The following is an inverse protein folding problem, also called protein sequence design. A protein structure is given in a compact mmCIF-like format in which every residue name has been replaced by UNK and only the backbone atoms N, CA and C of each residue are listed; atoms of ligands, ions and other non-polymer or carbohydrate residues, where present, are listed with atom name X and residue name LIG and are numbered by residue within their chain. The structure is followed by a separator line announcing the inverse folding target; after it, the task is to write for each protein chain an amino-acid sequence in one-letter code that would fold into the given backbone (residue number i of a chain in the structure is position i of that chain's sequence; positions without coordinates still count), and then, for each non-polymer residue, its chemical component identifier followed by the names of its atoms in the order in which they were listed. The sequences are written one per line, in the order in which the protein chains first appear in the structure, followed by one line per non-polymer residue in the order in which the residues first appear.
data_IF_654325876818
#
_entry.id   IF_654325876818
#
_cell.length_a   1.000
_cell.length_b   1.000
_cell.length_c   1.000
_cell.angle_alpha   90.00
_cell.angle_beta   90.00
_cell.angle_gamma   90.00
#
_symmetry.space_group_name_H-M   'P 1'
#
loop_
_entity.id
_entity.type
_entity.pdbx_description
1 polymer ?
#
# COMPACT_ATOMS: atom_id res chain seq x y z
N UNK A 1 14.89 -0.95 -3.99
CA UNK A 1 16.38 -1.76 -3.71
C UNK A 1 15.76 -2.52 -2.83
N UNK A 2 16.15 -4.27 -2.28
CA UNK A 2 15.63 -4.58 -1.54
C UNK A 2 16.47 -4.65 -0.29
N UNK A 3 15.93 -3.97 0.63
CA UNK A 3 16.45 -3.50 2.03
C UNK A 3 16.46 -4.75 3.19
N UNK A 4 15.45 -5.26 3.29
CA UNK A 4 15.56 -6.66 4.58
C UNK A 4 13.73 -7.68 4.29
N UNK A 5 14.24 -8.56 5.04
CA UNK A 5 13.06 -9.33 5.58
C UNK A 5 12.57 -9.40 7.16
N UNK A 6 10.92 -9.10 7.31
CA UNK A 6 10.42 -9.56 8.69
C UNK A 6 10.09 -10.65 8.79
N UNK A 7 10.37 -11.54 9.58
CA UNK A 7 9.90 -12.41 10.06
C UNK A 7 8.55 -12.38 10.93
N UNK A 8 7.58 -12.60 10.63
CA UNK A 8 6.38 -12.50 11.42
C UNK A 8 6.40 -13.66 11.58
N UNK A 9 5.73 -14.47 12.77
CA UNK A 9 5.93 -15.79 13.48
C UNK A 9 5.31 -17.33 12.20
N UNK A 10 4.35 -16.68 11.52
CA UNK A 10 4.00 -17.92 10.76
C UNK A 10 4.60 -17.17 9.22
N UNK A 11 5.09 -16.22 9.16
CA UNK A 11 5.83 -15.91 7.61
C UNK A 11 7.38 -14.88 7.74
N UNK A 12 7.64 -15.08 6.38
CA UNK A 12 8.66 -14.10 6.22
C UNK A 12 8.23 -13.26 5.12
N UNK A 13 8.64 -11.85 5.22
CA UNK A 13 7.89 -10.98 4.37
C UNK A 13 9.29 -10.00 3.90
N UNK A 14 9.09 -9.64 2.65
CA UNK A 14 10.14 -9.01 1.88
C UNK A 14 9.42 -7.05 2.35
N UNK A 15 10.57 -6.53 2.59
CA UNK A 15 10.54 -5.31 2.58
C UNK A 15 11.22 -4.63 1.94
N UNK A 16 10.91 -3.15 1.18
CA UNK A 16 11.47 -2.78 0.78
C UNK A 16 11.72 -0.96 1.01
N UNK A 17 12.80 -0.47 1.14
CA UNK A 17 12.56 0.94 2.37
C UNK A 17 13.19 1.70 0.79
N UNK A 18 12.72 2.91 0.35
CA UNK A 18 13.41 3.76 -0.24
C UNK A 18 13.91 5.05 0.64
N UNK A 19 15.23 5.38 0.56
CA UNK A 19 15.87 6.03 1.52
C UNK A 19 16.03 7.71 0.93
N UNK A 20 15.75 8.81 1.24
CA UNK A 20 16.72 9.78 0.86
C UNK A 20 17.46 10.48 2.14
N UNK A 21 18.40 10.74 2.05
CA UNK A 21 19.66 11.68 2.83
C UNK A 21 19.34 10.62 4.20
N UNK A 22 19.25 9.42 4.13
CA UNK A 22 19.43 8.24 5.49
C UNK A 22 18.32 8.50 6.53
N UNK A 23 16.71 8.91 5.36
CA UNK A 23 15.57 8.87 6.38
C UNK A 23 14.69 7.99 4.89
N UNK A 24 13.90 6.83 5.55
CA UNK A 24 12.94 5.98 5.04
C UNK A 24 11.61 7.34 4.53
N UNK A 25 11.81 7.21 2.97
CA UNK A 25 10.42 8.00 2.29
C UNK A 25 9.36 7.34 1.86
N UNK A 26 9.73 5.89 1.34
CA UNK A 26 8.62 4.71 1.10
C UNK A 26 9.36 3.68 1.90
N UNK A 27 8.06 2.97 2.27
CA UNK A 27 7.64 1.64 2.63
C UNK A 27 6.95 0.50 2.14
N UNK A 28 7.43 -0.08 1.41
CA UNK A 28 6.98 -0.92 0.77
C UNK A 28 7.03 -2.25 1.05
N UNK A 29 5.66 -2.88 1.61
CA UNK A 29 5.36 -4.81 2.40
C UNK A 29 4.81 -5.33 1.24
N UNK A 30 5.15 -7.16 1.17
CA UNK A 30 4.55 -7.86 0.24
C UNK A 30 3.29 -8.26 1.34
N UNK A 31 2.15 -8.46 0.54
CA UNK A 31 0.82 -8.71 0.64
C UNK A 31 0.83 -10.44 0.80
N UNK A 32 -0.37 -10.99 1.91
CA UNK A 32 -0.20 -12.36 1.86
C UNK A 32 -1.47 -12.32 2.37
N UNK A 33 -2.09 -13.86 2.33
CA UNK A 33 -3.38 -13.69 2.45
C UNK A 33 -3.35 -14.07 4.04
N UNK A 34 -4.86 -12.94 4.45
CA UNK A 34 -5.35 -12.51 5.48
C UNK A 34 -5.03 -11.10 6.36
N UNK A 35 -4.32 -10.53 5.36
CA UNK A 35 -3.65 -9.15 5.68
C UNK A 35 -4.90 -8.41 5.57
N UNK A 36 -4.71 -7.20 6.12
CA UNK A 36 -5.89 -6.10 6.37
C UNK A 36 -4.96 -4.83 6.29
N UNK A 37 -5.53 -3.79 6.10
CA UNK A 37 -5.68 -2.77 5.57
C UNK A 37 -6.42 -1.78 6.35
N UNK A 38 -6.52 -1.06 7.16
CA UNK A 38 -7.92 -0.28 8.79
C UNK A 38 -8.61 -1.66 8.49
N UNK A 39 -8.36 -2.93 8.85
CA UNK A 39 -8.92 -3.69 9.60
C UNK A 39 -10.24 -4.19 8.53
N UNK A 40 -9.40 -3.81 7.19
CA UNK A 40 -9.97 -4.27 5.50
C UNK A 40 -9.38 -5.70 5.17
N UNK A 41 -9.75 -6.85 5.30
CA UNK A 41 -9.35 -8.28 4.47
C UNK A 41 -9.07 -8.43 2.85
N UNK A 42 -7.44 -7.92 3.02
CA UNK A 42 -7.20 -8.03 1.69
C UNK A 42 -7.33 -9.09 0.47
N UNK A 43 -7.70 -10.19 1.10
CA UNK A 43 -8.23 -11.29 0.58
C UNK A 43 -9.51 -11.46 -0.86
N UNK A 44 -9.66 -10.19 -0.48
CA UNK A 44 -10.94 -9.43 -1.72
C UNK A 44 -10.42 -9.33 -3.10
N UNK A 45 -11.93 -8.92 -3.86
CA UNK A 45 -11.37 -8.55 -4.99
C UNK A 45 -10.69 -6.87 -5.07
N UNK A 46 -10.27 -6.04 -5.50
CA UNK A 46 -9.93 -4.33 -5.83
C UNK A 46 -11.15 -3.47 -5.33
N UNK A 47 -12.47 -4.18 -6.23
CA UNK A 47 -13.88 -3.53 -6.02
C UNK A 47 -14.13 -3.36 -4.40
N UNK A 48 -14.53 -4.89 -4.04
CA UNK A 48 -14.94 -5.12 -2.85
C UNK A 48 -13.89 -4.44 -1.41
N UNK A 49 -12.49 -4.36 -1.88
CA UNK A 49 -11.54 -3.84 -0.61
C UNK A 49 -12.00 -2.27 -1.25
N UNK A 50 -12.16 -2.04 -2.03
CA UNK A 50 -12.78 -0.24 -2.13
C UNK A 50 -13.80 -0.17 -1.42
N UNK A 51 -14.75 -0.77 -1.83
CA UNK A 51 -15.87 -0.37 -0.98
C UNK A 51 -16.03 -0.41 0.25
N UNK A 52 -15.33 -1.69 0.97
CA UNK A 52 -15.48 -1.68 2.16
C UNK A 52 -15.04 -0.78 3.24
N UNK A 53 -13.76 -0.08 2.76
CA UNK A 53 -12.62 0.90 3.12
C UNK A 53 -13.69 1.90 2.84
N UNK A 54 -14.43 2.58 2.07
CA UNK A 54 -15.34 3.31 1.93
C UNK A 54 -16.97 3.66 3.08
N UNK A 55 -16.87 2.34 3.33
CA UNK A 55 -18.37 2.07 4.25
C UNK A 55 -17.65 1.95 6.06
N UNK A 56 -16.37 2.29 6.06
CA UNK A 56 -15.43 2.21 7.15
C UNK A 56 -15.05 3.89 7.27
N UNK A 57 -15.24 4.74 5.87
CA UNK A 57 -14.98 5.67 6.07
C UNK A 57 -13.51 6.78 5.38
N UNK A 58 -12.87 5.62 4.63
CA UNK A 58 -11.99 6.07 4.03
C UNK A 58 -11.53 6.45 2.66
N UNK A 59 -11.23 7.77 2.08
CA UNK A 59 -11.55 8.15 0.67
C UNK A 59 -10.22 7.33 0.36
N UNK A 60 -10.83 6.28 -1.07
CA UNK A 60 -10.22 5.93 -1.71
C UNK A 60 -10.53 5.79 -3.19
N UNK A 61 -9.56 6.01 -4.00
CA UNK A 61 -9.73 5.83 -5.59
C UNK A 61 -8.95 4.43 -5.89
N UNK A 62 -9.90 3.83 -7.00
CA UNK A 62 -9.32 2.23 -7.71
C UNK A 62 -9.34 2.89 -8.94
N UNK A 63 -8.00 2.14 -9.49
CA UNK A 63 -7.35 2.39 -10.38
C UNK A 63 -6.93 1.25 -11.33
N UNK A 64 -6.58 0.87 -12.73
CA UNK A 64 -6.42 -0.51 -13.06
C UNK A 64 -5.87 -1.78 -12.43
N UNK A 65 -4.62 -1.32 -11.59
CA UNK A 65 -4.02 -2.19 -11.36
C UNK A 65 -3.84 -1.71 -10.14
N UNK A 66 -4.05 -0.39 -9.27
CA UNK A 66 -3.41 -0.08 -7.49
C UNK A 66 -5.22 0.75 -7.15
N UNK A 67 -5.25 0.51 -6.21
CA UNK A 67 -6.17 1.40 -5.14
C UNK A 67 -5.21 2.50 -3.77
N UNK A 68 -5.52 3.79 -4.19
CA UNK A 68 -5.06 4.83 -3.57
C UNK A 68 -5.67 5.14 -2.40
N UNK A 69 -5.32 5.54 -1.33
CA UNK A 69 -5.77 6.31 0.18
C UNK A 69 -4.98 7.22 -0.45
N UNK A 70 -5.65 8.51 -0.23
CA UNK A 70 -4.92 9.76 -0.15
C UNK A 70 -4.83 10.51 1.21
N UNK A 71 -6.03 9.79 1.96
CA UNK A 71 -5.62 10.48 3.71
C UNK A 71 -4.64 9.91 3.75
N UNK A 72 -4.48 8.38 3.66
CA UNK A 72 -2.86 8.26 4.32
C UNK A 72 -1.72 7.68 3.86
N UNK A 73 -1.91 8.57 2.49
CA UNK A 73 -0.74 8.32 1.48
C UNK A 73 -0.48 7.08 1.38
N UNK A 74 -0.90 5.87 1.07
CA UNK A 74 -0.90 4.51 0.82
C UNK A 74 -1.27 4.20 -0.76
N UNK A 75 -0.61 3.27 -1.59
CA UNK A 75 -0.73 2.89 -2.47
C UNK A 75 -0.91 1.04 -2.32
N UNK A 76 -1.93 0.51 -2.65
CA UNK A 76 -1.86 -1.19 -2.69
C UNK A 76 -1.94 -1.49 -4.00
N UNK A 77 -1.00 -2.45 -4.59
CA UNK A 77 -0.85 -2.81 -5.78
C UNK A 77 -1.95 -4.11 -5.84
N UNK A 78 -1.98 -4.36 -7.43
CA UNK A 78 -2.91 -5.78 -7.40
C UNK A 78 -2.06 -6.32 -8.85
N UNK A 79 -1.92 -7.74 -8.71
CA UNK A 79 -1.84 -8.35 -10.02
C UNK A 79 -2.37 -8.63 -10.98
N UNK A 80 -2.01 -9.17 -12.33
CA UNK A 80 -3.03 -9.25 -13.71
C UNK A 80 -4.59 -9.97 -12.91
N UNK A 81 -3.89 -10.32 -11.95
CA UNK A 81 -5.21 -11.64 -11.67
C UNK A 81 -6.74 -11.00 -10.65
N UNK A 82 -6.02 -9.51 -9.97
CA UNK A 82 -6.78 -8.72 -9.31
C UNK A 82 -6.39 -8.84 -7.56
N UNK A 83 -5.39 -9.90 -7.63
CA UNK A 83 -4.79 -10.41 -6.35
C UNK A 83 -4.13 -9.02 -5.68
N UNK A 84 -4.26 -8.62 -4.75
CA UNK A 84 -2.77 -7.67 -3.93
C UNK A 84 -1.74 -8.17 -3.85
N UNK A 85 -0.60 -7.68 -3.89
CA UNK A 85 0.88 -8.44 -4.47
C UNK A 85 1.59 -7.54 -3.32
N UNK A 86 1.76 -5.71 -3.34
CA UNK A 86 2.68 -5.36 -2.62
C UNK A 86 1.58 -3.79 -2.44
N UNK A 87 2.00 -3.11 -0.78
CA UNK A 87 1.23 -1.99 -0.27
C UNK A 87 2.65 -0.99 0.11
N UNK A 88 2.52 0.35 -0.57
CA UNK A 88 3.30 1.48 -0.30
C UNK A 88 2.64 2.29 0.75
N UNK A 89 3.89 2.74 1.70
CA UNK A 89 3.33 3.74 2.21
C UNK A 89 4.48 5.14 2.19
N UNK A 90 3.78 6.23 1.67
CA UNK A 90 4.92 7.13 1.78
C UNK A 90 4.60 7.89 2.93
N UNK A 91 6.18 8.56 3.33
CA UNK A 91 6.71 9.71 4.59
C UNK A 91 5.57 10.78 4.25
N UNK A 92 4.82 11.44 5.83
CA UNK A 92 4.26 12.48 5.55
C UNK A 92 5.28 13.76 5.72
N UNK A 93 6.19 13.54 6.28
CA UNK A 93 7.47 14.70 6.18
C UNK A 93 8.05 14.60 4.83
N UNK A 94 7.86 14.18 4.06
CA UNK A 94 8.39 14.25 2.88
C UNK A 94 7.45 14.17 1.69
N UNK A 95 6.71 13.68 1.68
CA UNK A 95 5.35 13.51 0.79
C UNK A 95 3.98 14.55 1.59
N UNK A 96 3.56 15.67 0.64
CA UNK A 96 2.46 16.29 0.52
C UNK A 96 1.34 15.59 -0.58
N UNK A 97 0.26 15.62 -0.51
CA UNK A 97 -0.97 15.13 -1.01
C UNK A 97 -0.58 15.18 -2.41
N UNK A 98 0.17 16.44 -2.92
CA UNK A 98 0.07 16.82 -4.36
C UNK A 98 1.32 16.08 -5.22
N UNK A 99 2.25 16.00 -4.32
CA UNK A 99 3.56 15.40 -4.63
C UNK A 99 3.42 13.99 -4.37
N UNK A 100 2.50 13.49 -3.92
CA UNK A 100 1.97 11.92 -3.38
C UNK A 100 1.66 11.22 -5.01
N UNK A 101 0.49 12.01 -5.34
CA UNK A 101 -0.34 11.91 -6.30
C UNK A 101 0.39 11.80 -7.85
N UNK A 102 1.58 12.76 -7.91
CA UNK A 102 2.07 12.89 -9.01
C UNK A 102 3.35 11.60 -9.13
N UNK A 103 3.45 11.26 -8.00
CA UNK A 103 4.76 10.01 -7.70
C UNK A 103 4.09 9.25 -8.20
N UNK A 104 2.37 8.59 -7.46
CA UNK A 104 1.84 7.81 -7.70
C UNK A 104 0.68 7.20 -9.15
N UNK A 105 0.66 8.38 -9.87
CA UNK A 105 0.63 8.90 -11.37
C UNK A 105 1.37 9.81 -11.90
N UNK A 106 2.56 9.10 -12.85
CA UNK A 106 3.57 10.43 -13.27
C UNK A 106 3.19 10.97 -14.93
#
# INVERSE_FOLDING_TARGET
MHIGTIDLETSTRVIHVHMKDGVAIILALLIVAGDTLEGVNLDSSPAAIKQELQEKGHHSSLFDDTLVFQDALVVLYFDDDGAPSFMEWYDPNYWDSASFIEEAFP
#
